data_IF_265362382958
#
_entry.id   IF_265362382958
#
_cell.length_a   1.000
_cell.length_b   1.000
_cell.length_c   1.000
_cell.angle_alpha   90.00
_cell.angle_beta   90.00
_cell.angle_gamma   90.00
#
_symmetry.space_group_name_H-M   'P 1'
#
loop_
_entity.id
_entity.type
_entity.pdbx_description
1 polymer ?
#
# COMPACT_ATOMS: atom_id res chain seq x y z
N UNK A 1 78.17 22.52 6.74
CA UNK A 1 76.74 22.43 6.33
C UNK A 1 76.36 21.21 6.24
N UNK A 2 75.23 21.32 7.55
CA UNK A 2 74.67 20.11 7.86
C UNK A 2 73.72 20.30 6.79
N UNK A 3 73.24 19.21 5.77
CA UNK A 3 71.61 19.26 5.69
C UNK A 3 70.89 18.32 5.98
N UNK A 4 69.70 19.05 6.85
CA UNK A 4 68.84 18.12 7.57
C UNK A 4 67.27 17.59 6.96
N UNK A 5 67.61 16.39 6.34
CA UNK A 5 66.18 15.76 5.42
C UNK A 5 64.75 15.78 6.14
N UNK A 6 64.16 16.70 6.36
CA UNK A 6 62.58 15.93 7.37
C UNK A 6 61.92 15.36 6.08
N UNK A 7 61.56 14.01 7.05
CA UNK A 7 60.49 13.01 6.37
C UNK A 7 59.41 13.17 7.17
N UNK A 8 58.17 13.66 6.02
CA UNK A 8 57.33 14.23 6.50
C UNK A 8 56.35 12.60 6.38
N UNK A 9 55.94 11.97 7.26
CA UNK A 9 55.30 10.39 7.25
C UNK A 9 53.47 10.81 7.10
N UNK A 10 52.82 10.67 5.58
CA UNK A 10 51.60 10.48 6.30
C UNK A 10 50.60 10.03 6.62
N UNK A 11 50.06 9.95 7.56
CA UNK A 11 49.23 9.08 8.00
C UNK A 11 47.88 9.08 7.06
N UNK A 12 48.01 7.90 6.22
CA UNK A 12 46.36 7.63 5.67
C UNK A 12 45.30 6.83 6.90
N UNK A 13 44.34 7.79 7.47
CA UNK A 13 43.54 6.91 7.60
C UNK A 13 42.25 6.91 6.44
N UNK A 14 42.78 5.52 7.12
CA UNK A 14 41.41 4.02 6.34
C UNK A 14 40.33 4.51 6.95
N UNK A 15 39.37 4.45 7.15
CA UNK A 15 38.08 4.94 7.32
C UNK A 15 36.85 3.94 6.78
N UNK A 16 37.94 2.69 7.45
CA UNK A 16 36.69 1.36 7.00
C UNK A 16 35.15 1.98 7.92
N UNK A 17 34.17 2.23 6.82
CA UNK A 17 32.82 2.12 6.71
C UNK A 17 33.07 1.13 7.10
N UNK A 18 32.32 0.48 8.10
CA UNK A 18 31.86 -1.17 8.24
C UNK A 18 30.38 -0.90 8.28
N UNK A 19 30.01 -1.33 7.68
CA UNK A 19 28.52 -1.04 6.74
C UNK A 19 27.80 -2.20 8.54
N UNK A 20 27.12 -1.87 8.85
CA UNK A 20 26.54 -2.28 10.04
C UNK A 20 25.68 -3.31 9.66
N UNK A 21 25.67 -4.45 9.70
CA UNK A 21 25.40 -5.53 9.35
C UNK A 21 23.77 -5.46 10.56
N UNK A 22 22.83 -4.47 9.71
CA UNK A 22 21.91 -4.73 10.37
C UNK A 22 20.79 -5.74 10.14
N UNK A 23 20.12 -6.14 11.31
CA UNK A 23 19.20 -7.65 11.16
C UNK A 23 18.06 -7.55 9.69
N UNK A 24 17.58 -8.74 9.35
CA UNK A 24 16.82 -8.69 8.30
C UNK A 24 15.62 -7.73 8.88
N UNK A 25 14.83 -7.16 8.14
CA UNK A 25 13.57 -6.31 8.09
C UNK A 25 12.35 -8.04 8.38
N UNK A 26 11.18 -7.83 8.99
CA UNK A 26 10.61 -9.14 8.90
C UNK A 26 8.77 -7.89 8.56
N UNK A 27 8.61 -8.84 7.58
CA UNK A 27 7.37 -8.31 7.36
C UNK A 27 6.16 -9.13 7.51
N UNK A 28 5.27 -8.42 8.61
CA UNK A 28 4.02 -9.19 9.35
C UNK A 28 2.65 -8.51 8.86
N UNK A 29 2.10 -8.97 7.93
CA UNK A 29 0.91 -8.89 7.36
C UNK A 29 -0.43 -8.91 8.36
N UNK A 30 -1.36 -7.64 8.31
CA UNK A 30 -2.80 -7.69 9.19
C UNK A 30 -3.48 -7.89 7.37
N UNK A 31 -4.04 -9.02 7.34
CA UNK A 31 -5.00 -9.04 6.63
C UNK A 31 -6.69 -8.80 6.71
N UNK A 32 -7.23 -7.93 6.51
CA UNK A 32 -8.69 -7.66 7.04
C UNK A 32 -9.71 -8.53 6.22
N UNK A 33 -10.93 -8.95 6.71
CA UNK A 33 -11.44 -10.00 6.11
C UNK A 33 -12.59 -9.16 5.41
N UNK A 34 -13.14 -9.92 4.58
CA UNK A 34 -14.55 -9.32 3.39
C UNK A 34 -15.19 -8.35 3.94
N UNK A 35 -15.69 -7.34 5.24
CA UNK A 35 -16.41 -6.39 5.86
C UNK A 35 -15.34 -5.43 5.19
N UNK A 36 -13.83 -5.52 5.45
CA UNK A 36 -12.78 -4.69 5.09
C UNK A 36 -12.33 -4.56 4.21
N UNK A 37 -12.93 -4.89 3.40
CA UNK A 37 -12.59 -5.17 1.74
C UNK A 37 -11.63 -6.45 1.19
N UNK A 38 -10.84 -7.29 2.29
CA UNK A 38 -9.75 -7.92 2.39
C UNK A 38 -8.54 -6.77 2.26
N UNK A 39 -8.42 -5.66 3.00
CA UNK A 39 -7.32 -4.45 2.41
C UNK A 39 -6.25 -4.99 4.11
N UNK A 40 -5.17 -4.98 3.48
CA UNK A 40 -3.91 -5.37 3.92
C UNK A 40 -3.44 -4.04 4.66
N UNK A 41 -2.72 -4.40 5.73
CA UNK A 41 -2.01 -3.23 6.43
C UNK A 41 -0.69 -4.09 6.86
N UNK A 42 0.48 -3.69 6.82
CA UNK A 42 1.94 -4.03 7.04
C UNK A 42 2.89 -3.65 7.92
N UNK A 43 3.48 -4.39 8.98
CA UNK A 43 4.33 -4.31 9.75
C UNK A 43 5.54 -4.20 9.45
N UNK A 44 6.26 -3.25 9.68
CA UNK A 44 7.91 -3.74 9.30
C UNK A 44 8.59 -3.42 10.20
N UNK A 45 9.26 -4.61 10.59
CA UNK A 45 9.66 -5.22 11.98
C UNK A 45 11.12 -4.40 11.76
N UNK A 46 12.02 -3.93 12.45
CA UNK A 46 13.33 -3.74 12.68
C UNK A 46 13.66 -4.34 13.91
N UNK A 47 14.73 -4.08 14.18
CA UNK A 47 15.74 -4.61 15.83
C UNK A 47 14.93 -3.79 16.73
N UNK A 48 14.62 -2.55 16.71
CA UNK A 48 14.09 -1.50 17.73
C UNK A 48 12.99 -0.93 17.47
N UNK A 49 13.17 -0.69 15.85
CA UNK A 49 11.87 -0.21 15.35
C UNK A 49 10.56 -0.71 14.74
N UNK A 50 9.61 -0.37 14.81
CA UNK A 50 8.56 -0.93 13.63
C UNK A 50 8.07 0.40 12.93
N UNK A 51 7.38 0.19 11.54
CA UNK A 51 6.68 0.95 10.78
C UNK A 51 5.41 0.34 10.77
N UNK A 52 4.52 0.80 10.78
CA UNK A 52 3.20 0.68 9.88
C UNK A 52 2.78 0.93 8.70
N UNK A 53 2.02 0.12 7.28
CA UNK A 53 1.43 1.03 6.68
C UNK A 53 0.21 0.78 6.06
N UNK A 54 -0.68 1.23 6.50
CA UNK A 54 -1.87 1.58 6.37
C UNK A 54 -2.24 0.94 7.37
N UNK A 55 -3.43 1.66 7.79
CA UNK A 55 -3.81 1.69 9.58
C UNK A 55 -5.37 0.27 9.30
N UNK A 56 -6.03 0.37 8.31
CA UNK A 56 -7.22 -0.78 8.16
C UNK A 56 -8.41 0.18 7.95
N UNK A 57 -9.61 -0.17 8.02
CA UNK A 57 -10.79 0.36 7.35
C UNK A 57 -11.62 0.62 8.67
N UNK A 58 -11.69 -0.02 9.85
CA UNK A 58 -12.18 0.34 11.17
C UNK A 58 -11.26 0.40 12.22
N UNK A 59 -12.12 1.26 13.64
CA UNK A 59 -11.53 0.99 14.54
C UNK A 59 -11.12 -0.87 15.00
N UNK A 60 -11.71 -1.36 15.06
CA UNK A 60 -11.16 -2.89 15.12
C UNK A 60 -10.35 -3.55 14.24
N UNK A 61 -9.98 -2.98 12.91
CA UNK A 61 -9.11 -3.43 12.49
C UNK A 61 -7.38 -2.65 12.94
N UNK A 62 -7.68 -1.62 12.86
CA UNK A 62 -6.95 -0.30 13.71
C UNK A 62 -6.07 -0.73 15.11
N UNK A 63 -7.03 -1.68 16.21
CA UNK A 63 -6.84 -2.11 17.14
C UNK A 63 -6.27 -3.52 17.28
N UNK A 64 -6.78 -4.40 16.15
CA UNK A 64 -5.86 -5.64 15.74
C UNK A 64 -4.34 -5.25 15.36
N UNK A 65 -4.31 -3.76 14.45
CA UNK A 65 -2.91 -3.58 13.94
C UNK A 65 -2.22 -3.23 15.22
N UNK A 66 -2.64 -2.30 16.33
CA UNK A 66 -2.15 -1.81 17.48
C UNK A 66 -1.32 -3.08 18.22
N UNK A 67 -2.44 -4.20 18.77
CA UNK A 67 -1.46 -5.44 19.52
C UNK A 67 -0.46 -6.20 18.54
N UNK A 68 -0.92 -6.25 17.21
CA UNK A 68 0.48 -6.79 16.12
C UNK A 68 1.74 -5.59 16.59
N UNK A 69 1.35 -4.43 16.83
CA UNK A 69 2.85 -3.52 17.17
C UNK A 69 2.87 -3.44 18.64
N UNK A 70 2.30 -4.01 19.56
CA UNK A 70 2.23 -4.23 21.12
C UNK A 70 3.23 -5.50 20.89
N UNK A 71 2.86 -6.64 20.68
CA UNK A 71 3.18 -7.85 20.81
C UNK A 71 4.70 -7.86 19.60
N UNK A 72 4.89 -6.81 19.34
CA UNK A 72 6.17 -7.15 18.68
C UNK A 72 7.63 -6.49 19.78
N UNK A 73 6.59 -5.75 20.93
CA UNK A 73 7.64 -5.42 21.35
C UNK A 73 9.05 -4.39 21.38
N UNK A 74 8.41 -3.33 19.49
CA UNK A 74 9.25 -2.48 19.34
C UNK A 74 8.37 -1.13 19.06
N UNK A 75 9.30 -0.17 19.31
CA UNK A 75 8.67 0.84 19.03
C UNK A 75 8.28 1.85 17.87
N UNK A 76 7.06 1.89 17.89
CA UNK A 76 6.19 2.67 16.71
C UNK A 76 6.58 4.09 16.21
N UNK A 77 7.77 4.24 15.16
CA UNK A 77 8.08 5.22 14.53
C UNK A 77 7.54 6.13 13.64
N UNK A 78 7.34 5.26 12.85
CA UNK A 78 6.24 5.60 11.68
C UNK A 78 4.95 5.45 11.42
N UNK A 79 4.00 5.78 10.80
CA UNK A 79 2.93 5.08 10.52
C UNK A 79 3.03 6.01 9.19
N UNK A 80 2.63 5.06 7.75
CA UNK A 80 2.63 5.44 6.31
C UNK A 80 1.19 5.49 6.04
N UNK A 81 0.63 5.88 5.37
CA UNK A 81 -0.95 5.93 4.71
C UNK A 81 -0.10 5.79 3.14
N UNK A 82 -0.33 4.29 2.56
CA UNK A 82 -0.16 4.34 0.91
C UNK A 82 -0.97 4.71 0.07
N UNK A 83 -2.58 5.15 0.79
CA UNK A 83 -3.39 4.93 -0.65
C UNK A 83 -4.99 6.54 0.40
N UNK A 84 -5.21 6.93 -0.47
CA UNK A 84 -6.66 8.09 -0.44
C UNK A 84 -7.82 7.37 -0.13
N UNK A 85 -7.77 6.17 -0.38
CA UNK A 85 -8.98 4.88 0.09
C UNK A 85 -9.34 4.83 1.92
N UNK A 86 -10.50 5.10 2.34
CA UNK A 86 -10.85 4.72 3.63
C UNK A 86 -10.14 3.71 4.54
N UNK A 87 -10.32 2.77 3.58
CA UNK A 87 -9.80 1.30 4.08
C UNK A 87 -8.26 1.09 4.40
N UNK A 88 -7.29 2.35 3.92
CA UNK A 88 -6.18 2.93 4.08
C UNK A 88 -5.76 3.50 5.28
N UNK A 89 -6.77 4.35 5.74
CA UNK A 89 -6.49 5.75 6.53
C UNK A 89 -7.65 5.94 7.58
N UNK A 90 -8.87 5.16 7.74
CA UNK A 90 -9.12 5.31 8.59
C UNK A 90 -9.42 5.28 9.69
N UNK A 91 -8.08 4.23 10.46
CA UNK A 91 -8.19 3.59 11.54
C UNK A 91 -6.39 4.18 12.28
N UNK A 92 -5.72 5.19 11.42
CA UNK A 92 -5.45 6.63 11.92
C UNK A 92 -5.43 6.80 13.03
N UNK A 93 -6.73 7.50 13.36
CA UNK A 93 -7.11 8.38 14.49
C UNK A 93 -7.09 7.29 15.91
N UNK A 94 -7.11 5.75 15.63
CA UNK A 94 -6.74 4.49 16.79
C UNK A 94 -5.12 5.14 16.86
N UNK A 95 -4.67 4.52 15.63
CA UNK A 95 -3.19 4.48 16.05
C UNK A 95 -2.68 5.53 16.43
N UNK A 96 -2.87 6.97 16.03
CA UNK A 96 -2.54 8.15 16.62
C UNK A 96 -2.59 8.39 18.49
N UNK A 97 -3.59 8.08 18.64
CA UNK A 97 -4.23 7.95 20.15
C UNK A 97 -3.41 6.94 21.05
N UNK A 98 -3.09 5.24 20.37
CA UNK A 98 -2.49 4.47 21.08
C UNK A 98 -0.99 4.95 20.77
N UNK A 99 -0.42 5.27 20.10
CA UNK A 99 0.79 5.93 19.67
C UNK A 99 0.98 7.12 19.64
N UNK A 100 0.75 7.99 20.29
CA UNK A 100 1.32 10.02 19.87
C UNK A 100 2.53 9.90 19.71
N UNK A 101 3.41 9.71 19.84
CA UNK A 101 4.74 9.70 19.28
C UNK A 101 5.44 9.42 17.91
N UNK A 102 4.33 8.54 17.20
CA UNK A 102 4.54 7.99 16.05
C UNK A 102 4.20 9.13 15.27
N UNK A 103 4.85 9.27 14.29
CA UNK A 103 4.43 9.96 12.73
C UNK A 103 3.56 9.21 12.08
N UNK A 104 2.27 10.12 11.54
CA UNK A 104 2.00 9.52 10.76
C UNK A 104 1.90 10.76 9.14
N UNK A 105 2.59 9.93 8.33
CA UNK A 105 2.97 10.38 7.04
C UNK A 105 2.10 9.94 5.80
N UNK A 106 2.04 10.34 4.08
CA UNK A 106 1.67 10.35 3.25
C UNK A 106 2.36 11.08 1.99
N UNK A 107 2.27 10.70 1.06
CA UNK A 107 2.54 11.81 -0.25
C UNK A 107 1.68 13.49 -0.16
N UNK A 108 2.38 13.96 -0.56
CA UNK A 108 1.28 15.08 -1.22
C UNK A 108 0.44 14.76 -1.85
N UNK A 109 0.37 14.06 -3.22
CA UNK A 109 -0.76 13.47 -3.81
C UNK A 109 -1.60 12.98 -3.27
N UNK A 110 -1.22 12.07 -2.25
CA UNK A 110 -2.41 10.94 -2.12
C UNK A 110 -3.00 12.37 -0.38
N UNK A 111 -2.26 12.91 0.01
CA UNK A 111 -3.01 13.57 0.80
C UNK A 111 -3.77 14.50 0.26
N UNK A 112 -3.61 15.02 -0.69
CA UNK A 112 -4.68 16.22 -1.63
C UNK A 112 -5.55 14.92 -1.77
N UNK A 113 -6.12 14.06 -2.37
CA UNK A 113 -7.12 13.40 -2.33
C UNK A 113 -7.74 12.98 -1.09
N UNK A 114 -7.14 13.12 -0.11
CA UNK A 114 -7.54 12.51 1.11
C UNK A 114 -8.48 13.89 1.36
N UNK A 115 -7.94 15.18 1.54
CA UNK A 115 -8.31 16.29 1.85
C UNK A 115 -9.74 16.64 1.12
N UNK A 116 -9.50 16.64 -0.29
CA UNK A 116 -10.68 16.32 -1.52
C UNK A 116 -12.15 15.80 -1.00
N UNK A 117 -12.10 14.71 -0.56
CA UNK A 117 -12.80 13.33 -0.71
C UNK A 117 -13.05 13.10 0.71
N UNK A 118 -12.66 13.52 1.82
CA UNK A 118 -12.76 13.30 3.03
C UNK A 118 -14.51 12.96 3.59
N UNK A 119 -14.81 14.28 3.25
CA UNK A 119 -16.52 14.86 3.60
C UNK A 119 -17.38 13.62 3.16
N UNK A 120 -16.80 13.61 1.99
CA UNK A 120 -18.16 12.94 1.21
C UNK A 120 -18.15 11.18 1.28
N UNK A 121 -16.46 11.20 1.76
CA UNK A 121 -16.08 9.37 2.61
C UNK A 121 -16.89 9.63 3.70
N UNK A 122 -16.94 9.98 4.64
CA UNK A 122 -17.71 9.96 5.91
C UNK A 122 -18.93 10.07 5.74
N UNK A 123 -19.67 10.79 4.93
CA UNK A 123 -20.93 11.09 4.92
C UNK A 123 -21.73 9.45 4.56
N UNK A 124 -20.98 8.99 3.68
CA UNK A 124 -21.14 7.30 3.35
C UNK A 124 -21.01 6.20 3.64
N UNK A 125 -19.70 6.65 4.96
CA UNK A 125 -19.42 4.97 5.31
C UNK A 125 -19.61 5.39 7.27
N UNK A 126 -19.95 6.65 7.10
CA UNK A 126 -20.18 6.88 9.34
C UNK A 126 -21.59 5.30 9.33
N UNK A 127 -22.33 6.31 8.20
CA UNK A 127 -23.37 5.68 8.64
C UNK A 127 -23.60 4.05 8.83
N UNK A 128 -23.23 3.44 8.06
CA UNK A 128 -22.96 1.64 7.60
C UNK A 128 -21.98 1.02 8.97
N UNK A 129 -20.58 1.92 9.07
CA UNK A 129 -19.73 1.39 9.86
C UNK A 129 -20.33 1.56 11.53
N UNK A 130 -21.12 2.32 12.05
CA UNK A 130 -21.16 2.77 13.40
C UNK A 130 -20.53 3.26 14.60
N UNK A 131 -19.87 2.21 15.34
CA UNK A 131 -19.59 2.62 16.63
C UNK A 131 -18.29 1.80 15.63
N UNK A 132 -17.51 1.41 14.62
CA UNK A 132 -16.51 1.52 13.88
C UNK A 132 -16.37 2.13 13.16
N UNK A 133 -16.82 3.66 13.06
CA UNK A 133 -16.30 4.74 12.43
C UNK A 133 -15.12 5.28 12.67
N UNK A 134 -14.46 6.28 11.98
CA UNK A 134 -13.61 7.36 12.72
C UNK A 134 -14.60 8.01 13.72
N UNK A 135 -14.29 9.25 14.64
CA UNK A 135 -14.59 10.03 15.04
C UNK A 135 -14.38 11.31 15.07
N UNK A 136 -13.05 11.27 14.40
CA UNK A 136 -12.33 12.54 14.12
C UNK A 136 -11.02 12.19 13.07
N UNK A 137 -11.39 11.80 12.39
CA UNK A 137 -10.39 11.20 11.23
C UNK A 137 -9.12 11.87 11.21
N UNK A 138 -7.73 11.57 11.24
CA UNK A 138 -6.13 11.56 11.27
C UNK A 138 -5.92 12.51 9.86
N UNK A 139 -5.88 13.14 9.42
CA UNK A 139 -5.32 14.37 7.95
C UNK A 139 -3.68 13.98 8.59
N UNK A 140 -2.93 12.90 7.66
CA UNK A 140 -1.10 12.64 7.77
C UNK A 140 -0.91 13.79 6.95
N UNK A 141 0.37 13.97 7.51
CA UNK A 141 1.63 15.43 7.54
C UNK A 141 2.19 14.66 5.88
N UNK A 142 2.62 15.22 4.92
CA UNK A 142 3.38 14.89 3.85
C UNK A 142 5.04 14.50 4.57
N UNK A 143 5.39 13.54 3.92
CA UNK A 143 6.51 12.81 4.02
C UNK A 143 7.86 13.82 3.37
N UNK A 144 8.97 13.93 3.70
CA UNK A 144 9.82 14.55 2.54
C UNK A 144 10.81 13.75 2.51
N UNK A 145 10.69 14.22 1.01
CA UNK A 145 11.74 13.23 -0.10
C UNK A 145 10.90 12.10 0.07
N UNK A 146 11.72 11.04 -0.66
CA UNK A 146 11.09 10.09 -1.27
C UNK A 146 11.44 8.45 -0.26
N UNK A 147 11.82 8.53 0.48
CA UNK A 147 12.54 7.62 1.48
C UNK A 147 12.61 7.50 2.75
N UNK A 148 11.80 6.87 3.57
CA UNK A 148 11.67 6.22 4.95
C UNK A 148 12.50 5.44 5.43
N UNK A 149 12.85 5.09 6.85
CA UNK A 149 13.77 4.48 7.14
C UNK A 149 12.82 3.37 8.41
N UNK A 150 13.56 2.35 8.77
CA UNK A 150 13.34 1.76 9.80
C UNK A 150 14.75 0.76 10.14
N UNK A 151 15.41 1.08 11.72
CA UNK A 151 16.80 0.64 11.68
C UNK A 151 17.62 0.75 11.15
N UNK A 152 17.72 1.97 9.77
CA UNK A 152 18.99 2.01 9.02
C UNK A 152 18.65 1.39 7.58
N UNK A 153 17.37 0.79 7.45
CA UNK A 153 16.95 0.16 6.47
C UNK A 153 16.09 1.35 5.52
N UNK A 154 16.58 1.51 4.30
CA UNK A 154 15.75 2.27 3.35
C UNK A 154 14.55 1.54 2.89
N UNK A 155 13.44 2.52 2.48
CA UNK A 155 12.27 2.21 2.13
C UNK A 155 11.84 3.15 1.53
N UNK A 156 11.65 2.96 0.14
CA UNK A 156 12.12 3.77 -1.20
C UNK A 156 10.00 3.89 -1.42
N UNK A 157 9.58 5.54 -1.44
CA UNK A 157 8.80 5.50 -1.99
C UNK A 157 8.30 5.79 -3.47
N UNK A 158 7.98 5.34 -4.23
CA UNK A 158 7.78 4.78 -5.93
C UNK A 158 6.35 5.50 -6.39
N UNK A 159 6.50 5.84 -7.46
CA UNK A 159 5.07 5.85 -8.36
C UNK A 159 4.50 7.07 -7.91
N UNK A 160 5.11 8.19 -7.32
CA UNK A 160 4.74 9.97 -6.77
C UNK A 160 4.46 10.75 -8.12
N UNK A 161 4.76 10.59 -8.93
CA UNK A 161 4.44 11.48 -10.65
C UNK A 161 3.89 10.44 -11.24
N UNK A 162 3.41 11.50 -12.20
CA UNK A 162 2.47 11.20 -13.63
C UNK A 162 1.00 10.64 -12.94
N UNK A 163 0.31 10.82 -13.86
CA UNK A 163 -1.24 9.93 -13.42
C UNK A 163 -1.91 9.31 -12.68
N UNK A 164 -0.59 8.52 -11.93
CA UNK A 164 -1.02 7.95 -10.87
C UNK A 164 -0.12 8.07 -9.80
N UNK A 165 0.07 9.55 -9.56
CA UNK A 165 1.20 9.83 -8.48
C UNK A 165 0.04 9.47 -7.13
N UNK A 166 -1.46 9.57 -6.70
CA UNK A 166 -2.21 9.67 -6.07
C UNK A 166 -2.05 8.29 -5.46
N UNK A 167 -1.55 6.94 -6.17
CA UNK A 167 -1.13 5.74 -6.02
C UNK A 167 0.03 5.17 -5.73
N UNK A 168 1.07 5.85 -5.08
CA UNK A 168 2.95 5.27 -4.62
C UNK A 168 2.06 3.54 -4.69
N UNK A 169 3.75 3.52 -4.07
CA UNK A 169 4.20 2.01 -3.16
C UNK A 169 5.28 2.27 -2.91
N UNK A 170 5.59 0.89 -1.57
CA UNK A 170 6.89 1.15 -1.49
C UNK A 170 7.75 0.08 -1.86
N UNK A 171 9.10 0.73 -1.89
CA UNK A 171 9.89 -0.67 -2.38
C UNK A 171 10.73 -0.44 -1.28
N UNK A 172 11.38 -2.30 -1.00
CA UNK A 172 12.27 -2.64 0.60
C UNK A 172 13.57 -3.21 -0.41
N UNK A 173 14.44 -2.52 -0.71
CA UNK A 173 16.02 -3.04 -1.60
C UNK A 173 16.25 -4.55 -0.42
N UNK A 174 16.24 -3.91 1.01
CA UNK A 174 17.15 -5.25 1.28
C UNK A 174 16.04 -6.71 1.56
N UNK A 175 14.95 -6.33 1.37
CA UNK A 175 13.68 -7.38 1.52
C UNK A 175 13.38 -8.00 0.02
N UNK A 176 13.98 -6.98 -0.63
CA UNK A 176 13.08 -7.25 -2.06
C UNK A 176 11.76 -7.09 -2.68
N UNK A 177 11.00 -6.11 -1.27
CA UNK A 177 9.49 -6.95 -0.78
C UNK A 177 8.85 -5.08 -1.94
N UNK A 178 8.05 -5.57 -2.55
CA UNK A 178 6.45 -4.38 -2.77
C UNK A 178 5.54 -4.21 -1.75
N UNK A 179 5.25 -3.54 -1.28
CA UNK A 179 4.12 -2.93 -0.09
C UNK A 179 3.35 -1.76 -0.42
N UNK A 180 2.54 -1.38 0.33
CA UNK A 180 1.39 -0.58 0.57
C UNK A 180 1.57 0.03 -0.93
N UNK A 181 0.17 -0.63 -1.80
CA UNK A 181 -0.07 -0.10 -3.21
C UNK A 181 -1.71 -0.29 -2.69
N UNK A 182 -2.27 -0.04 -3.43
CA UNK A 182 -3.60 -0.18 -4.37
C UNK A 182 -3.14 -0.97 -5.74
N UNK A 183 -2.31 -1.11 -6.48
CA UNK A 183 -1.70 -2.05 -7.68
C UNK A 183 -2.38 -2.90 -7.94
N UNK A 184 -1.54 -3.84 -6.83
CA UNK A 184 -1.86 -5.02 -6.74
C UNK A 184 -3.05 -5.80 -6.25
N UNK A 185 -3.26 -7.10 -6.63
CA UNK A 185 -4.78 -7.63 -5.76
C UNK A 185 -3.59 -9.19 -5.74
N UNK A 186 -4.82 -9.73 -5.10
CA UNK A 186 -4.60 -11.07 -4.30
C UNK A 186 -5.57 -12.08 -4.30
N UNK A 187 -5.93 -12.79 -5.53
CA UNK A 187 -7.52 -13.63 -5.31
C UNK A 187 -9.22 -13.07 -5.01
N UNK A 188 -8.88 -11.40 -5.66
CA UNK A 188 -9.83 -10.63 -5.21
C UNK A 188 -10.25 -10.19 -6.32
N UNK A 189 -11.45 -9.69 -7.02
CA UNK A 189 -11.92 -8.82 -7.91
C UNK A 189 -10.96 -7.30 -7.68
N UNK A 190 -10.54 -7.08 -8.91
CA UNK A 190 -10.31 -5.35 -9.00
C UNK A 190 -11.19 -4.18 -8.92
N UNK A 191 -10.72 -3.47 -8.17
CA UNK A 191 -11.61 -2.20 -8.01
C UNK A 191 -11.29 -0.98 -8.82
N UNK A 192 -12.18 -2.15 -10.45
CA UNK A 192 -12.79 -1.37 -11.75
C UNK A 192 -12.88 0.52 -11.59
N UNK A 193 -14.09 0.92 -10.48
CA UNK A 193 -14.74 1.31 -10.64
C UNK A 193 -14.01 2.74 -10.72
N UNK A 194 -12.55 2.94 -10.27
CA UNK A 194 -11.38 4.11 -10.46
C UNK A 194 -10.67 4.51 -11.90
N UNK A 195 -10.98 3.36 -12.29
CA UNK A 195 -9.62 3.56 -13.76
C UNK A 195 -10.99 3.31 -15.08
N UNK A 196 -11.64 3.85 -15.02
CA UNK A 196 -13.41 4.12 -16.25
C UNK A 196 -12.54 4.44 -17.39
N UNK A 197 -11.44 4.88 -17.70
CA UNK A 197 -10.98 5.79 -18.98
C UNK A 197 -9.62 4.09 -19.65
N UNK A 198 -9.71 4.18 -20.56
CA UNK A 198 -8.13 3.44 -21.52
C UNK A 198 -7.25 4.10 -20.85
N UNK A 199 -6.98 5.58 -20.33
CA UNK A 199 -5.79 5.94 -20.39
C UNK A 199 -5.32 5.67 -19.03
N UNK A 200 -6.12 5.57 -17.68
CA UNK A 200 -6.08 5.14 -16.47
C UNK A 200 -5.71 3.91 -16.26
N UNK A 201 -6.50 2.80 -17.34
CA UNK A 201 -5.89 1.06 -17.31
C UNK A 201 -4.62 0.89 -17.79
N UNK A 202 -4.25 2.09 -19.01
CA UNK A 202 -2.95 1.79 -19.36
C UNK A 202 -1.35 2.52 -18.22
N UNK A 203 -2.02 3.21 -17.54
CA UNK A 203 -0.78 3.80 -16.43
C UNK A 203 -1.15 2.30 -15.32
N UNK A 204 -2.28 2.05 -15.00
CA UNK A 204 -1.98 0.97 -14.09
C UNK A 204 -1.56 -0.17 -14.52
N UNK A 205 -1.27 -0.16 -15.95
CA UNK A 205 -0.93 -1.64 -16.44
C UNK A 205 0.94 -1.26 -16.63
N UNK A 206 1.45 -0.14 -16.80
CA UNK A 206 2.53 0.17 -16.76
C UNK A 206 3.30 0.15 -15.57
N UNK A 207 2.34 0.70 -14.25
CA UNK A 207 2.67 0.76 -13.09
C UNK A 207 3.53 -0.79 -12.41
N UNK A 208 2.13 -1.63 -13.24
CA UNK A 208 2.24 -2.97 -12.45
C UNK A 208 3.75 -3.71 -13.11
N UNK A 209 3.79 -3.33 -14.28
CA UNK A 209 5.20 -3.71 -15.20
C UNK A 209 6.66 -3.06 -14.43
N UNK A 210 6.17 -1.86 -13.71
CA UNK A 210 7.27 -1.63 -13.12
C UNK A 210 7.71 -2.20 -12.00
N UNK A 211 6.62 -2.46 -11.36
CA UNK A 211 6.77 -3.24 -10.12
C UNK A 211 7.88 -4.26 -10.28
N UNK A 212 7.19 -5.37 -11.62
CA UNK A 212 7.69 -6.24 -11.88
C UNK A 212 9.13 -6.48 -12.44
N UNK A 213 9.37 -5.27 -12.93
CA UNK A 213 10.79 -4.78 -13.23
C UNK A 213 11.64 -4.86 -12.50
N UNK A 214 11.17 -4.70 -11.20
CA UNK A 214 12.07 -4.66 -9.42
C UNK A 214 12.40 -5.79 -9.19
N UNK A 215 11.96 -6.87 -9.50
CA UNK A 215 12.17 -8.08 -9.80
C UNK A 215 12.09 -8.64 -8.13
N UNK A 216 10.78 -8.34 -7.06
CA UNK A 216 10.33 -8.69 -6.02
C UNK A 216 10.32 -9.96 -5.41
N UNK A 217 10.88 -10.38 -4.05
CA UNK A 217 10.67 -11.63 -3.65
C UNK A 217 9.51 -11.94 -3.13
N UNK A 218 9.13 -10.39 -2.65
CA UNK A 218 7.74 -10.67 -1.69
C UNK A 218 7.22 -9.35 -2.28
N UNK A 219 5.66 -9.63 -2.48
CA UNK A 219 4.84 -9.09 -2.81
C UNK A 219 3.50 -8.85 -2.03
N UNK A 220 3.73 -7.17 -1.04
CA UNK A 220 2.34 -7.49 -0.14
C UNK A 220 1.01 -6.67 -1.19
N UNK A 221 -0.01 -7.28 -1.99
CA UNK A 221 -1.15 -6.64 -2.25
C UNK A 221 -1.84 -6.21 -1.37
N UNK A 222 -2.14 -4.72 -2.03
CA UNK A 222 -3.15 -3.70 -1.46
C UNK A 222 -4.71 -4.69 -0.31
N UNK A 223 -5.48 -5.63 -1.41
CA UNK A 223 -6.00 -6.31 -1.33
C UNK A 223 -5.94 -7.30 -1.45
N UNK A 224 -6.04 -8.75 -0.78
CA UNK A 224 -6.01 -10.13 -0.91
C UNK A 224 -6.90 -11.24 -0.26
N UNK A 225 -7.50 -12.03 -0.87
CA UNK A 225 -8.20 -13.73 0.25
C UNK A 225 -7.17 -13.81 0.71
N UNK A 226 -7.52 -14.15 2.15
CA UNK A 226 -6.54 -14.72 3.17
C UNK A 226 -6.14 -16.13 2.29
N UNK A 227 -4.67 -16.53 2.67
CA UNK A 227 -3.89 -17.30 1.94
C UNK A 227 -3.69 -17.10 0.69
N UNK A 228 -3.60 -16.20 0.00
CA UNK A 228 -2.46 -15.53 -1.34
C UNK A 228 -1.53 -15.86 -0.47
N UNK A 229 -0.62 -15.89 -2.24
CA UNK A 229 0.73 -15.99 -2.29
C UNK A 229 1.43 -14.96 -2.09
N UNK A 230 2.35 -14.59 -1.28
CA UNK A 230 3.22 -13.06 -1.33
C UNK A 230 4.10 -12.92 -2.18
N UNK A 231 4.28 -12.94 -3.26
CA UNK A 231 5.42 -13.27 -4.77
C UNK A 231 4.31 -12.51 -5.67
N UNK A 232 5.54 -12.05 -6.42
CA UNK A 232 5.25 -11.07 -8.03
C UNK A 232 3.90 -12.38 -8.64
N UNK A 233 3.63 -13.34 -8.43
CA UNK A 233 2.05 -14.10 -9.25
C UNK A 233 1.37 -12.94 -8.71
N UNK A 234 0.75 -12.34 -7.70
CA UNK A 234 0.02 -11.87 -8.02
C UNK A 234 0.02 -10.01 -8.44
N UNK A 235 1.28 -9.64 -8.99
CA UNK A 235 1.18 -9.07 -9.77
C UNK A 235 1.02 -9.24 -11.34
N UNK A 236 1.07 -10.58 -11.88
CA UNK A 236 0.81 -11.28 -12.72
C UNK A 236 -0.77 -11.71 -13.18
N UNK A 237 -1.54 -11.92 -11.63
CA UNK A 237 -2.56 -11.62 -11.77
C UNK A 237 -3.55 -10.71 -11.70
N UNK A 238 -3.20 -9.64 -11.16
CA UNK A 238 -3.28 -7.77 -11.30
C UNK A 238 -3.50 -7.82 -13.23
N UNK A 239 -2.23 -7.80 -13.74
CA UNK A 239 -2.67 -7.27 -14.99
C UNK A 239 -2.95 -8.38 -15.91
N UNK A 240 -3.34 -9.79 -15.48
CA UNK A 240 -4.28 -10.72 -16.44
C UNK A 240 -5.15 -9.95 -15.98
N UNK A 241 -6.24 -10.07 -14.99
CA UNK A 241 -7.55 -8.82 -14.77
C UNK A 241 -7.83 -8.34 -15.37
N UNK A 242 -7.30 -7.03 -15.85
CA UNK A 242 -7.06 -6.33 -16.14
C UNK A 242 -7.43 -6.37 -17.89
N UNK A 243 -6.47 -7.45 -18.29
CA UNK A 243 -7.00 -7.86 -19.58
C UNK A 243 -7.97 -8.11 -20.15
N UNK A 244 -8.18 -9.18 -18.96
CA UNK A 244 -9.99 -10.20 -19.18
C UNK A 244 -10.94 -9.45 -18.76
N UNK A 245 -10.54 -8.63 -17.76
CA UNK A 245 -12.35 -7.50 -17.90
C UNK A 245 -12.39 -6.27 -19.07
N UNK A 246 -10.80 -6.05 -19.63
CA UNK A 246 -11.50 -5.04 -20.69
C UNK A 246 -11.96 -6.18 -21.96
N UNK A 247 -11.86 -7.30 -22.30
CA UNK A 247 -11.92 -8.49 -23.33
C UNK A 247 -13.50 -8.60 -22.82
N UNK A 248 -13.93 -8.88 -21.39
CA UNK A 248 -15.25 -8.89 -21.02
C UNK A 248 -16.37 -7.84 -21.68
N UNK A 249 -15.83 -6.75 -20.89
CA UNK A 249 -16.62 -5.95 -21.08
C UNK A 249 -17.09 -5.32 -22.75
N UNK A 250 -15.77 -5.29 -23.10
CA UNK A 250 -16.26 -5.28 -24.96
C UNK A 250 -17.47 -6.23 -25.48
N UNK A 251 -17.83 -7.41 -25.01
CA UNK A 251 -18.33 -8.75 -25.45
C UNK A 251 -19.52 -8.42 -24.56
N UNK A 252 -19.89 -7.81 -23.61
CA UNK A 252 -21.09 -7.74 -22.71
C UNK A 252 -21.95 -6.57 -23.11
N UNK A 253 -23.13 -6.88 -23.08
CA UNK A 253 -23.95 -6.09 -23.61
C UNK A 253 -24.54 -4.98 -22.22
N UNK A 254 -24.62 -5.74 -21.32
CA UNK A 254 -24.39 -4.86 -20.09
C UNK A 254 -24.10 -5.53 -18.76
N UNK A 255 -24.18 -4.60 -17.44
CA UNK A 255 -23.27 -4.80 -16.36
C UNK A 255 -23.69 -6.66 -15.32
N UNK A 256 -24.62 -7.24 -16.51
CA UNK A 256 -25.31 -8.27 -15.59
C UNK A 256 -24.29 -9.28 -16.52
N UNK A 257 -24.32 -9.77 -17.54
CA UNK A 257 -23.36 -10.02 -18.82
C UNK A 257 -21.79 -9.87 -18.44
N UNK A 258 -21.54 -8.60 -17.86
CA UNK A 258 -19.96 -8.67 -17.72
C UNK A 258 -19.58 -9.13 -16.63
N UNK A 259 -20.47 -9.01 -15.62
CA UNK A 259 -20.24 -9.95 -13.83
C UNK A 259 -20.48 -11.45 -14.06
N UNK A 260 -21.69 -11.84 -15.31
CA UNK A 260 -21.25 -13.54 -15.42
C UNK A 260 -20.20 -13.66 -16.06
N UNK A 261 -19.44 -13.14 -16.93
CA UNK A 261 -18.31 -13.67 -17.48
C UNK A 261 -16.97 -13.44 -16.88
N UNK A 262 -16.61 -12.93 -16.02
CA UNK A 262 -15.84 -12.17 -15.18
C UNK A 262 -15.83 -13.31 -13.82
N UNK A 263 -16.97 -13.78 -13.55
CA UNK A 263 -17.11 -14.80 -12.34
C UNK A 263 -17.01 -16.24 -12.74
N UNK A 264 -17.55 -16.29 -14.26
CA UNK A 264 -17.04 -17.72 -14.21
C UNK A 264 -15.27 -18.18 -14.95
N UNK A 265 -14.76 -17.01 -15.20
CA UNK A 265 -13.56 -16.73 -15.09
C UNK A 265 -12.68 -16.44 -14.16
N UNK A 266 -13.10 -16.01 -12.95
CA UNK A 266 -12.25 -16.14 -11.81
C UNK A 266 -13.30 -16.31 -10.67
N UNK A 267 -13.75 -17.67 -10.25
CA UNK A 267 -14.76 -17.82 -9.39
C UNK A 267 -14.95 -18.59 -8.29
N UNK A 268 -13.36 -18.19 -7.26
CA UNK A 268 -12.98 -18.34 -6.52
C UNK A 268 -12.29 -16.67 -5.89
N UNK A 269 -12.39 -15.54 -7.10
CA UNK A 269 -12.39 -14.49 -6.36
C UNK A 269 -12.79 -14.11 -5.03
N UNK A 270 -12.58 -13.20 -4.13
CA UNK A 270 -13.22 -12.80 -3.00
C UNK A 270 -13.50 -11.23 -3.44
N UNK A 271 -14.17 -10.69 -3.02
CA UNK A 271 -14.82 -9.36 -3.38
C UNK A 271 -15.34 -8.74 -4.19
N UNK A 272 -16.82 -9.11 -4.03
CA UNK A 272 -17.37 -9.39 -5.07
C UNK A 272 -18.40 -7.91 -5.42
N UNK A 273 -18.46 -7.51 -4.23
CA UNK A 273 -18.65 -5.92 -4.99
C UNK A 273 -18.11 -5.17 -5.18
N UNK A 274 -17.06 -5.54 -5.25
CA UNK A 274 -15.50 -4.52 -6.51
C UNK A 274 -16.28 -4.84 -7.78
N UNK A 275 -16.15 -5.99 -8.38
CA UNK A 275 -16.99 -6.27 -9.35
C UNK A 275 -18.03 -5.54 -9.85
N UNK A 276 -19.11 -5.90 -9.14
CA UNK A 276 -20.83 -5.53 -9.37
C UNK A 276 -20.52 -4.03 -9.54
N UNK A 277 -19.85 -3.03 -8.57
CA UNK A 277 -19.99 -1.69 -8.60
C UNK A 277 -18.93 -1.38 -10.16
N UNK A 278 -17.91 -2.00 -10.28
CA UNK A 278 -17.14 -2.04 -11.48
C UNK A 278 -17.33 -2.18 -13.10
N UNK A 279 -18.46 -3.40 -12.83
CA UNK A 279 -19.21 -3.23 -14.11
C UNK A 279 -20.67 -2.79 -14.47
N UNK A 280 -21.28 -2.36 -13.53
CA UNK A 280 -22.14 -1.07 -13.83
C UNK A 280 -21.19 0.40 -13.70
N UNK A 281 -20.35 0.74 -13.54
CA UNK A 281 -19.61 2.11 -13.52
C UNK A 281 -19.07 1.54 -15.32
N UNK A 282 -18.53 0.74 -15.87
CA UNK A 282 -18.40 0.69 -17.21
C UNK A 282 -19.18 0.25 -17.84
N UNK A 283 -20.20 -0.28 -17.44
CA UNK A 283 -21.45 -0.34 -18.22
C UNK A 283 -22.42 0.45 -18.53
N UNK A 284 -22.15 2.16 -17.95
CA UNK A 284 -22.98 3.39 -17.85
C UNK A 284 -24.37 3.05 -17.06
N UNK A 285 -24.01 1.86 -16.00
CA UNK A 285 -25.49 1.98 -14.86
C UNK A 285 -25.40 2.95 -13.79
N UNK A 286 -24.45 3.21 -13.38
CA UNK A 286 -23.71 4.00 -12.14
C UNK A 286 -23.04 4.71 -12.65
N UNK A 287 -23.03 6.16 -11.67
CA UNK A 287 -21.86 7.09 -11.94
C UNK A 287 -21.35 7.12 -10.40
N UNK A 288 -20.24 7.36 -10.60
CA UNK A 288 -18.70 6.81 -9.57
C UNK A 288 -18.05 8.40 -9.26
#
# INVERSE_FOLDING_TARGET
MKHLTLIAASILFASNAMAANTAPLTLDVYNADKNSFHVNSTLVIGESEVMVVDTGFTKADALRIAAKVLDSGKTLKTIFISQADPDYYFGAEVLHTLFPEAKILTTAAVKAVIEEKLAGKLAFWTPKMGANAPVKPYIPTVVEGDTLFVDGHKIEIHGTQSELAHRPYLWIPSSKAVLGNVAVYGNVHLWMADAQSQRSQQAWIRQLKELKALKPEVVIPGHMKAGTKLDASTISYSQQYLGDFSKAKNSSKNSVELIDSMSARYPDAGLPMALGIGAKVHMGEMKW
#
